data_IF_367893412478
#
_entry.id   IF_367893412478
#
_cell.length_a   1.000
_cell.length_b   1.000
_cell.length_c   1.000
_cell.angle_alpha   90.00
_cell.angle_beta   90.00
_cell.angle_gamma   90.00
#
_symmetry.space_group_name_H-M   'P 1'
#
loop_
_entity.id
_entity.type
_entity.pdbx_description
1 polymer ?
#
# COMPACT_ATOMS: atom_id res chain seq x y z
N UNK A 1 15.48 4.97 9.21
CA UNK A 1 14.09 5.75 10.20
C UNK A 1 13.13 4.50 10.08
N UNK A 2 12.61 4.59 8.93
CA UNK A 2 10.58 3.54 9.38
C UNK A 2 10.37 2.55 8.85
N UNK A 3 12.09 1.89 8.45
CA UNK A 3 12.38 0.44 8.19
C UNK A 3 12.83 0.10 9.79
N UNK A 4 13.60 0.85 10.35
CA UNK A 4 13.74 0.39 11.88
C UNK A 4 12.76 0.55 12.58
N UNK A 5 11.53 1.14 12.50
CA UNK A 5 11.04 1.31 13.38
C UNK A 5 10.55 -0.28 13.66
N UNK A 6 9.46 -0.06 12.01
CA UNK A 6 9.21 -1.26 11.67
C UNK A 6 9.44 -2.57 12.15
N UNK A 7 10.62 -3.04 11.96
CA UNK A 7 11.35 -4.13 12.21
C UNK A 7 11.15 -4.18 13.60
N UNK A 8 12.16 -3.12 14.53
CA UNK A 8 11.84 -3.17 16.09
C UNK A 8 10.53 -3.59 16.65
N UNK A 9 9.15 -3.29 15.70
CA UNK A 9 7.74 -3.54 15.92
C UNK A 9 7.00 -4.93 15.83
N UNK A 10 8.11 -5.81 14.97
CA UNK A 10 7.80 -7.09 14.39
C UNK A 10 6.46 -7.02 13.06
N UNK A 11 6.38 -5.35 12.52
CA UNK A 11 5.49 -5.82 11.54
C UNK A 11 6.42 -5.63 10.30
N UNK A 12 5.65 -6.76 9.21
CA UNK A 12 6.27 -5.91 7.96
C UNK A 12 5.16 -6.23 7.68
N UNK A 13 5.64 -5.10 6.16
CA UNK A 13 4.77 -4.30 5.10
C UNK A 13 4.41 -5.23 4.08
N UNK A 14 3.68 -5.89 3.72
CA UNK A 14 3.26 -7.00 2.67
C UNK A 14 3.19 -6.57 1.02
N UNK A 15 2.28 -5.13 0.83
CA UNK A 15 2.16 -4.74 -0.35
C UNK A 15 2.30 -3.22 0.12
N UNK A 16 2.76 -2.33 -0.95
CA UNK A 16 2.94 -0.94 -1.90
C UNK A 16 1.60 -0.71 -2.26
N UNK A 17 0.58 0.36 -1.88
CA UNK A 17 -0.85 0.06 -2.32
C UNK A 17 -0.92 1.41 -3.36
N UNK A 18 0.06 2.55 -3.37
CA UNK A 18 0.17 3.46 -3.93
C UNK A 18 1.08 4.11 -4.73
N UNK A 19 2.16 2.74 -5.41
CA UNK A 19 3.55 3.11 -5.97
C UNK A 19 3.26 2.90 -7.64
N UNK A 20 4.24 3.39 -8.16
CA UNK A 20 4.70 3.05 -9.31
C UNK A 20 6.36 2.13 -9.26
N UNK A 21 6.99 1.61 -10.22
CA UNK A 21 7.80 1.32 -10.76
C UNK A 21 9.22 1.91 -10.05
N UNK A 22 8.85 3.31 -10.28
CA UNK A 22 9.90 4.23 -10.07
C UNK A 22 9.93 4.81 -8.31
N UNK A 23 8.94 4.63 -7.45
CA UNK A 23 8.70 4.75 -6.02
C UNK A 23 8.57 3.99 -5.26
N UNK A 24 7.81 2.35 -5.99
CA UNK A 24 7.66 1.50 -5.23
C UNK A 24 8.95 1.38 -3.76
N UNK A 25 8.78 0.85 -2.37
CA UNK A 25 9.52 0.74 -1.70
C UNK A 25 9.71 -0.56 -0.93
N UNK A 26 8.60 -1.49 -1.56
CA UNK A 26 8.41 -2.95 -1.33
C UNK A 26 8.33 -3.80 -3.05
N UNK A 27 8.65 -5.08 -2.86
CA UNK A 27 8.82 -5.72 -3.85
C UNK A 27 7.37 -5.82 -4.48
N UNK A 28 6.23 -6.17 -3.78
CA UNK A 28 4.90 -6.18 -3.84
C UNK A 28 4.48 -4.88 -3.76
N UNK A 29 3.48 -4.74 -4.99
CA UNK A 29 3.36 -3.26 -5.33
C UNK A 29 1.90 -3.54 -6.25
N UNK A 30 0.87 -2.30 -6.13
CA UNK A 30 -0.25 -2.05 -6.78
C UNK A 30 0.30 -0.60 -7.54
N UNK A 31 -0.49 -0.80 -9.00
CA UNK A 31 0.10 0.85 -9.89
C UNK A 31 -1.19 0.95 -10.64
N UNK A 32 -1.43 2.10 -10.23
CA UNK A 32 -2.27 3.07 -11.62
C UNK A 32 -1.96 3.14 -12.51
N UNK A 33 -0.66 3.31 -12.94
CA UNK A 33 0.19 3.02 -14.07
C UNK A 33 -0.03 1.74 -14.89
N UNK A 34 -0.05 1.56 -16.31
CA UNK A 34 -0.08 0.30 -16.55
C UNK A 34 1.40 -0.44 -16.90
N UNK A 35 1.75 -1.08 -15.86
CA UNK A 35 2.82 -1.87 -15.13
C UNK A 35 3.06 -3.03 -14.97
N UNK A 36 3.53 -3.91 -16.08
CA UNK A 36 3.33 -5.56 -16.34
C UNK A 36 4.31 -6.09 -14.77
N UNK A 37 4.96 -5.28 -14.11
CA UNK A 37 5.71 -5.39 -13.14
C UNK A 37 4.98 -5.18 -11.62
N UNK A 38 3.82 -4.32 -12.03
CA UNK A 38 2.94 -3.78 -10.55
C UNK A 38 2.09 -5.86 -10.42
N UNK A 39 1.83 -6.01 -9.10
CA UNK A 39 0.97 -7.15 -9.00
C UNK A 39 -0.17 -6.82 -9.16
N UNK A 40 -0.61 -5.68 -9.34
CA UNK A 40 -2.56 -5.35 -9.54
C UNK A 40 -2.50 -3.96 -9.79
N UNK A 41 -3.62 -3.38 -10.59
CA UNK A 41 -4.05 -2.02 -10.86
C UNK A 41 -4.48 -2.02 -9.49
N UNK A 42 -4.33 -0.07 -9.13
CA UNK A 42 -4.95 0.67 -8.35
C UNK A 42 -5.24 0.00 -6.87
N UNK A 43 -4.19 0.58 -5.41
CA UNK A 43 -4.35 -0.55 -4.54
C UNK A 43 -6.07 0.24 -3.72
N UNK A 44 -6.75 1.13 -4.22
CA UNK A 44 -8.35 1.36 -3.95
C UNK A 44 -9.16 -0.05 -4.22
N UNK A 45 -8.71 -0.48 -5.58
CA UNK A 45 -10.08 -1.68 -5.67
C UNK A 45 -9.38 -2.90 -5.53
N UNK A 46 -8.20 -3.01 -4.85
CA UNK A 46 -7.81 -4.17 -4.21
C UNK A 46 -8.51 -4.48 -3.31
N UNK A 47 -8.83 -5.71 -2.57
CA UNK A 47 -8.79 -5.79 -1.18
C UNK A 47 -7.88 -5.52 -0.28
N UNK A 48 -7.75 -5.26 0.85
CA UNK A 48 -6.46 -5.25 1.88
C UNK A 48 -6.64 -6.52 2.73
N UNK A 49 -7.79 -6.91 3.21
CA UNK A 49 -7.85 -8.10 3.93
C UNK A 49 -6.48 -8.98 4.04
N UNK A 50 -6.42 -9.21 4.98
CA UNK A 50 -5.09 -10.26 5.54
C UNK A 50 -3.50 -9.70 4.73
N UNK A 51 -3.56 -8.56 4.40
CA UNK A 51 -2.32 -7.63 3.71
C UNK A 51 -1.85 -6.32 5.18
N UNK A 52 -1.01 -6.46 5.38
CA UNK A 52 0.04 -5.20 6.47
C UNK A 52 0.28 -3.68 5.16
N UNK A 53 -0.65 -3.14 5.10
CA UNK A 53 -0.31 -2.34 3.19
C UNK A 53 0.29 -1.31 3.95
N UNK A 54 1.34 -0.82 2.99
CA UNK A 54 1.65 0.65 3.13
C UNK A 54 1.02 1.42 2.21
N UNK A 55 0.19 2.60 2.90
CA UNK A 55 -0.69 3.46 2.62
C UNK A 55 -0.24 4.92 2.03
N UNK A 56 0.87 4.47 1.54
CA UNK A 56 1.62 6.43 1.09
C UNK A 56 0.36 7.15 -0.44
N UNK A 57 -0.66 7.08 -0.11
CA UNK A 57 -1.68 7.81 -1.30
C UNK A 57 -1.05 9.36 -1.38
N UNK A 58 -1.86 9.55 -2.68
CA UNK A 58 -2.08 11.38 -2.96
C UNK A 58 -2.74 12.51 -1.77
N UNK A 59 -2.39 13.48 -1.55
CA UNK A 59 -3.50 13.87 -0.31
C UNK A 59 -4.81 13.70 -0.91
N UNK A 60 -5.12 13.70 -2.30
CA UNK A 60 -6.68 14.09 -2.02
C UNK A 60 -7.33 12.70 -1.95
N UNK A 61 -6.82 11.83 -1.71
CA UNK A 61 -6.97 10.59 -1.65
C UNK A 61 -7.11 10.04 -0.14
N UNK A 62 -6.62 10.92 0.61
CA UNK A 62 -6.37 10.28 2.14
C UNK A 62 -7.82 10.29 2.89
N UNK A 63 -8.67 11.25 2.32
CA UNK A 63 -10.15 10.52 3.29
C UNK A 63 -10.71 9.26 3.00
N UNK A 64 -10.84 9.00 1.60
CA UNK A 64 -11.06 7.61 0.93
C UNK A 64 -10.61 6.41 1.64
N UNK A 65 -9.17 6.80 1.69
CA UNK A 65 -7.89 5.69 2.20
C UNK A 65 -8.56 5.30 3.69
N UNK A 66 -8.14 6.14 4.56
CA UNK A 66 -8.96 6.45 5.67
C UNK A 66 -10.24 5.72 6.25
N UNK A 67 -11.20 5.88 5.10
CA UNK A 67 -12.58 5.18 5.21
C UNK A 67 -12.52 3.76 4.24
N UNK A 68 -11.53 3.22 3.62
CA UNK A 68 -11.39 1.95 3.74
C UNK A 68 -10.58 1.27 4.70
N UNK A 69 -10.24 1.80 5.32
CA UNK A 69 -9.08 1.19 6.34
C UNK A 69 -10.26 1.25 7.39
N UNK A 70 -10.85 1.72 7.83
CA UNK A 70 -12.13 1.53 8.77
C UNK A 70 -13.10 0.29 8.51
N UNK A 71 -13.59 0.06 7.23
CA UNK A 71 -14.61 -0.83 6.37
C UNK A 71 -13.85 -2.06 6.59
N UNK A 72 -12.65 -2.10 6.29
CA UNK A 72 -11.66 -3.24 5.74
C UNK A 72 -11.04 -3.61 6.80
N UNK A 73 -11.00 -3.02 8.06
CA UNK A 73 -10.67 -3.08 9.22
C UNK A 73 -8.79 -3.56 9.45
N UNK A 74 -7.84 -2.85 8.67
CA UNK A 74 -6.79 -3.01 8.52
C UNK A 74 -5.81 -1.95 9.07
#
# INVERSE_FOLDING_TARGET
>A
MLQQVLEEWGIQITVDCFATRRNTKHHRYFSIECDALAENWDGMEQPWECETPLLHCPISLIPAVIRKVELEKV
#
